data_IF_069178863467
#
_entry.id   IF_069178863467
#
_cell.length_a   1.000
_cell.length_b   1.000
_cell.length_c   1.000
_cell.angle_alpha   90.00
_cell.angle_beta   90.00
_cell.angle_gamma   90.00
#
_symmetry.space_group_name_H-M   'P 1'
#
loop_
_entity.id
_entity.type
_entity.pdbx_description
1 polymer ?
#
# COMPACT_ATOMS: atom_id res chain seq x y z
N UNK A 1 3.82 14.41 -5.27
CA UNK A 1 2.35 13.93 -4.93
C UNK A 1 2.42 12.70 -3.77
N UNK A 2 1.55 12.92 -2.74
CA UNK A 2 1.46 12.13 -1.79
C UNK A 2 0.50 11.28 -1.79
N UNK A 3 0.94 9.67 -2.04
CA UNK A 3 -0.54 8.71 -2.50
C UNK A 3 -0.27 7.72 -1.03
N UNK A 4 -1.32 6.63 -0.67
CA UNK A 4 -1.13 5.84 0.07
C UNK A 4 -1.27 4.24 -0.49
N UNK A 5 -1.19 3.63 -0.12
CA UNK A 5 -1.64 2.32 -0.49
C UNK A 5 -2.18 1.37 0.93
N UNK A 6 -3.17 0.84 0.52
CA UNK A 6 -3.25 -0.47 1.70
C UNK A 6 -2.72 -1.67 1.37
N UNK A 7 -1.65 -2.59 2.56
CA UNK A 7 -1.40 -3.39 1.97
C UNK A 7 -1.47 -4.60 3.47
N UNK A 8 -1.29 -5.92 2.85
CA UNK A 8 -1.14 -7.15 4.01
C UNK A 8 0.21 -7.12 4.49
N UNK A 9 0.48 -7.78 5.30
CA UNK A 9 1.98 -8.55 6.04
C UNK A 9 2.84 -8.89 5.23
N UNK A 10 2.66 -9.84 4.33
CA UNK A 10 3.31 -10.55 3.15
C UNK A 10 3.71 -9.11 1.97
N UNK A 11 3.15 -8.58 1.81
CA UNK A 11 3.69 -7.40 1.02
C UNK A 11 4.01 -6.15 1.95
N UNK A 12 3.85 -5.99 2.92
CA UNK A 12 4.59 -4.69 4.02
C UNK A 12 6.29 -5.94 3.95
N UNK A 13 6.18 -7.23 3.90
CA UNK A 13 7.41 -7.90 4.33
C UNK A 13 8.44 -8.08 2.52
N UNK A 14 7.99 -7.30 1.78
CA UNK A 14 8.24 -7.26 0.83
C UNK A 14 9.26 -5.82 0.52
N UNK A 15 8.30 -5.25 0.66
CA UNK A 15 8.52 -3.58 0.78
C UNK A 15 9.62 -3.51 1.66
N UNK A 16 9.38 -4.48 3.16
CA UNK A 16 10.77 -4.11 4.23
C UNK A 16 11.60 -4.52 3.22
N UNK A 17 12.35 -5.82 2.38
CA UNK A 17 13.20 -6.35 1.68
C UNK A 17 13.50 -5.53 0.77
N UNK A 18 12.87 -4.67 -0.04
CA UNK A 18 13.52 -3.61 -0.89
C UNK A 18 14.24 -2.73 -0.15
N UNK A 19 13.91 -2.63 1.07
CA UNK A 19 14.36 -1.28 1.80
C UNK A 19 13.47 -0.16 2.04
N UNK A 20 12.49 -0.49 1.99
CA UNK A 20 11.04 0.03 1.80
C UNK A 20 10.97 1.43 0.55
N UNK A 21 11.70 1.04 -0.79
CA UNK A 21 12.16 1.73 -2.24
C UNK A 21 11.21 1.25 -3.17
N UNK A 22 10.83 -0.08 -3.06
CA UNK A 22 9.50 -0.16 -3.77
C UNK A 22 8.36 -1.37 -3.68
N UNK A 23 7.35 -1.49 -4.07
CA UNK A 23 6.52 -2.28 -4.29
C UNK A 23 6.59 -3.43 -4.76
N UNK A 24 5.98 -4.92 -4.40
CA UNK A 24 6.45 -5.81 -5.24
C UNK A 24 5.67 -5.78 -6.40
N UNK A 25 6.39 -7.03 -7.58
CA UNK A 25 5.62 -6.80 -8.90
C UNK A 25 4.50 -7.84 -8.54
N UNK A 26 3.14 -7.53 -9.09
CA UNK A 26 1.89 -7.64 -9.60
C UNK A 26 2.02 -9.34 -9.99
N UNK A 27 0.89 -9.76 -9.34
CA UNK A 27 0.66 -11.47 -9.76
C UNK A 27 0.44 -11.38 -11.11
N UNK A 28 0.59 -12.66 -11.94
CA UNK A 28 0.28 -12.57 -13.09
C UNK A 28 -1.47 -12.13 -13.53
N UNK A 29 -1.93 -12.64 -12.63
CA UNK A 29 -4.04 -12.24 -12.92
C UNK A 29 -4.30 -11.24 -12.14
N UNK A 30 -3.24 -10.10 -11.94
CA UNK A 30 -3.72 -8.69 -11.31
C UNK A 30 -2.90 -7.62 -12.61
N UNK A 31 -3.71 -7.38 -13.29
CA UNK A 31 -3.57 -6.21 -14.61
C UNK A 31 -3.22 -4.87 -14.20
N UNK A 32 -3.88 -4.59 -12.64
CA UNK A 32 -3.11 -3.13 -11.79
C UNK A 32 -2.59 -2.87 -11.19
N UNK A 33 -1.87 -2.01 -10.69
CA UNK A 33 -1.16 -1.81 -9.50
C UNK A 33 -2.05 0.07 -9.10
N UNK A 34 -2.75 -0.31 -7.96
CA UNK A 34 -3.55 0.65 -7.37
C UNK A 34 -3.37 1.37 -6.48
N UNK A 35 -3.21 2.55 -6.53
CA UNK A 35 -2.53 3.25 -4.94
C UNK A 35 -3.67 4.50 -4.95
N UNK A 36 -4.16 4.59 -3.44
CA UNK A 36 -4.97 5.29 -3.84
C UNK A 36 -4.88 6.88 -3.09
N UNK A 37 -5.47 8.28 -3.08
CA UNK A 37 -5.05 9.22 -3.28
C UNK A 37 -5.66 9.99 -1.54
N UNK A 38 -6.27 9.08 -0.90
CA UNK A 38 -6.62 9.22 0.30
C UNK A 38 -6.66 8.53 1.46
N UNK A 39 -5.92 9.00 2.36
CA UNK A 39 -5.79 8.38 3.83
C UNK A 39 -6.83 7.19 4.15
N UNK A 40 -8.20 8.13 4.20
CA UNK A 40 -9.36 7.13 4.65
C UNK A 40 -9.60 6.20 4.00
N UNK A 41 -10.12 6.25 2.88
CA UNK A 41 -10.13 4.85 1.62
C UNK A 41 -8.91 4.29 1.99
N UNK A 42 -7.76 4.80 2.27
CA UNK A 42 -6.81 3.49 2.21
C UNK A 42 -7.02 2.65 3.60
N UNK A 43 -6.90 3.59 4.88
CA UNK A 43 -7.29 3.28 6.08
C UNK A 43 -8.51 2.29 6.36
N UNK A 44 -9.76 2.78 5.50
CA UNK A 44 -10.54 2.12 5.61
C UNK A 44 -10.58 0.58 5.05
N UNK A 45 -10.00 0.22 3.53
CA UNK A 45 -9.07 -1.05 2.80
C UNK A 45 -8.59 -1.38 3.80
N UNK A 46 -7.75 -1.09 4.54
CA UNK A 46 -6.45 -2.09 5.50
C UNK A 46 -6.87 -2.31 6.65
N UNK A 47 -8.46 -1.86 7.26
CA UNK A 47 -9.52 -2.10 8.58
C UNK A 47 -10.07 -2.99 8.21
N UNK A 48 -10.86 -2.76 7.19
CA UNK A 48 -12.37 -3.49 6.81
C UNK A 48 -11.79 -5.06 6.39
N UNK A 49 -10.63 -4.70 5.29
CA UNK A 49 -10.25 -5.76 4.23
C UNK A 49 -8.94 -6.84 4.55
N UNK A 50 -8.19 -5.82 4.82
CA UNK A 50 -6.62 -6.52 5.30
C UNK A 50 -6.67 -7.18 6.67
N UNK A 51 -6.96 -6.64 7.60
CA UNK A 51 -7.49 -7.01 9.06
C UNK A 51 -8.14 -8.24 9.07
N UNK A 52 -9.11 -8.33 8.53
CA UNK A 52 -9.88 -9.53 8.72
C UNK A 52 -9.80 -10.67 7.53
N UNK A 53 -8.66 -10.61 6.59
CA UNK A 53 -8.12 -11.12 6.09
C UNK A 53 -7.36 -12.52 6.79
N UNK A 54 -6.97 -13.87 5.69
CA UNK A 54 -6.30 -14.40 6.37
C UNK A 54 -5.20 -14.70 7.33
N UNK A 55 -4.35 -13.50 7.32
CA UNK A 55 -3.45 -13.16 7.80
C UNK A 55 -3.27 -12.33 8.84
N UNK A 56 -4.69 -11.21 9.15
CA UNK A 56 -5.30 -10.92 10.14
C UNK A 56 -4.92 -9.48 10.21
N UNK A 57 -4.25 -8.89 9.87
CA UNK A 57 -3.29 -7.44 9.45
C UNK A 57 -3.41 -6.81 8.40
N UNK A 58 -3.89 -5.53 9.01
CA UNK A 58 -3.73 -4.48 7.37
C UNK A 58 -2.64 -3.19 7.97
N UNK A 59 -2.14 -2.72 7.22
CA UNK A 59 -1.38 -1.60 6.86
C UNK A 59 -1.41 -0.43 6.10
N UNK A 60 -1.62 0.77 6.18
CA UNK A 60 -1.20 1.93 5.29
C UNK A 60 0.13 2.49 5.42
N UNK A 61 0.60 1.98 3.90
CA UNK A 61 1.79 2.62 3.45
C UNK A 61 1.28 3.77 2.99
N UNK A 62 2.39 4.98 3.16
CA UNK A 62 2.76 6.26 2.50
C UNK A 62 3.91 6.47 1.67
N UNK A 63 3.55 7.50 0.22
CA UNK A 63 5.11 7.47 -0.32
C UNK A 63 4.55 8.74 -1.19
N UNK A 64 6.27 9.28 -1.66
CA UNK A 64 5.75 10.61 -2.86
C UNK A 64 5.90 9.78 -3.88
N UNK A 65 5.17 10.10 -5.15
CA UNK A 65 5.80 9.91 -6.45
C UNK A 65 6.10 11.35 -7.11
N UNK A 66 6.59 11.58 -7.88
CA UNK A 66 6.79 12.56 -8.63
C UNK A 66 6.02 13.36 -9.63
N UNK A 67 5.45 14.41 -9.70
CA UNK A 67 4.16 15.24 -9.55
C UNK A 67 3.71 15.02 -11.20
N UNK A 68 4.97 15.42 -12.29
CA UNK A 68 4.53 15.03 -13.71
C UNK A 68 4.71 13.52 -13.89
N UNK A 69 5.44 12.69 -13.35
CA UNK A 69 5.20 11.21 -13.73
C UNK A 69 3.56 10.39 -13.25
N UNK A 70 3.00 10.81 -12.14
CA UNK A 70 1.96 10.76 -11.40
C UNK A 70 0.75 11.22 -12.35
N UNK A 71 0.75 12.60 -13.36
CA UNK A 71 0.15 12.74 -14.33
C UNK A 71 -0.39 12.37 -15.36
N UNK A 72 0.48 11.07 -15.88
CA UNK A 72 0.23 10.39 -16.77
C UNK A 72 -1.29 9.46 -16.75
N UNK A 73 -1.36 9.47 -15.65
CA UNK A 73 -1.98 8.08 -14.82
C UNK A 73 -3.62 9.32 -14.53
N UNK A 74 -4.37 8.37 -15.24
CA UNK A 74 -6.21 8.74 -14.88
C UNK A 74 -6.37 8.33 -13.47
N UNK A 75 -7.46 9.10 -12.62
CA UNK A 75 -7.78 8.94 -11.29
C UNK A 75 -9.04 8.80 -11.46
N UNK A 76 -8.90 7.81 -11.11
CA UNK A 76 -10.63 6.91 -10.93
C UNK A 76 -11.40 6.87 -10.37
N UNK A 77 -12.72 7.06 -10.06
CA UNK A 77 -13.22 7.16 -8.86
C UNK A 77 -13.87 6.22 -8.35
N UNK A 78 -14.22 5.00 -7.38
CA UNK A 78 -14.85 4.04 -7.23
C UNK A 78 -15.69 3.58 -6.08
N UNK A 79 -16.73 3.46 -6.19
CA UNK A 79 -17.88 3.96 -5.41
C UNK A 79 -17.94 4.96 -4.78
N UNK A 80 -17.83 5.20 -3.64
CA UNK A 80 -17.82 6.71 -3.01
C UNK A 80 -16.90 7.96 -3.93
N UNK A 81 -17.25 9.17 -3.90
CA UNK A 81 -16.72 10.56 -4.84
C UNK A 81 -15.36 10.21 -4.07
N UNK A 82 -14.73 10.13 -2.84
CA UNK A 82 -13.58 10.26 -2.05
C UNK A 82 -12.16 9.34 -2.25
N UNK A 83 -12.96 7.88 -2.97
CA UNK A 83 -12.29 6.49 -3.35
C UNK A 83 -11.92 6.85 -4.61
N UNK A 84 -10.81 7.57 -4.50
CA UNK A 84 -10.03 8.18 -5.82
C UNK A 84 -8.60 7.05 -5.79
N UNK A 85 -8.61 6.24 -7.01
CA UNK A 85 -7.45 5.39 -7.65
C UNK A 85 -6.46 5.81 -8.40
N UNK A 86 -5.27 5.64 -8.40
CA UNK A 86 -4.30 5.62 -9.71
C UNK A 86 -4.78 4.37 -10.26
N UNK A 87 -4.37 4.01 -11.67
CA UNK A 87 -4.66 2.74 -12.25
C UNK A 87 -3.56 2.58 -12.95
N UNK A 88 -2.32 1.86 -12.51
CA UNK A 88 -1.03 1.83 -13.19
C UNK A 88 -0.70 0.59 -13.73
N UNK A 89 -0.97 0.28 -14.81
CA UNK A 89 -0.71 -1.35 -15.87
C UNK A 89 0.62 -1.67 -14.62
N UNK A 90 0.35 -3.33 -14.42
CA UNK A 90 1.07 -3.95 -13.80
C UNK A 90 2.46 -4.21 -14.61
N UNK A 91 2.71 -4.18 -15.75
CA UNK A 91 4.04 -3.86 -16.11
C UNK A 91 4.66 -2.76 -15.95
N UNK A 92 4.18 -1.91 -15.77
CA UNK A 92 4.55 0.01 -15.66
C UNK A 92 5.21 0.20 -13.86
N UNK A 93 4.70 -1.29 -13.36
CA UNK A 93 5.34 -1.18 -11.77
C UNK A 93 6.42 -0.84 -11.33
N UNK A 94 7.18 -1.54 -12.08
CA UNK A 94 9.14 -1.56 -12.30
C UNK A 94 9.43 -0.07 -12.47
N UNK A 95 9.14 0.75 -13.37
CA UNK A 95 9.11 2.10 -13.54
C UNK A 95 8.53 2.91 -13.07
N UNK A 96 7.23 2.88 -12.13
CA UNK A 96 6.47 3.80 -11.12
C UNK A 96 7.31 3.84 -9.60
N UNK A 97 7.98 2.55 -9.61
CA UNK A 97 8.81 2.46 -7.93
C UNK A 97 10.03 3.21 -8.04
N UNK A 98 10.69 3.54 -9.53
CA UNK A 98 11.71 4.60 -10.04
C UNK A 98 11.21 5.53 -9.73
N UNK A 99 9.99 6.33 -9.55
CA UNK A 99 9.69 7.49 -9.22
C UNK A 99 9.05 7.97 -8.10
N UNK A 100 9.34 7.07 -7.38
CA UNK A 100 9.36 7.37 -5.72
C UNK A 100 9.90 7.97 -4.81
N UNK A 101 9.78 9.15 -4.64
CA UNK A 101 10.61 10.53 -3.77
C UNK A 101 10.85 9.78 -2.39
N UNK A 102 12.43 9.75 -2.10
CA UNK A 102 12.55 8.72 -0.54
C UNK A 102 11.94 7.51 -0.36
N UNK A 103 11.55 7.35 0.67
CA UNK A 103 11.22 6.12 1.11
C UNK A 103 9.56 5.95 1.76
N UNK A 104 8.99 4.65 1.50
CA UNK A 104 7.56 4.04 1.56
C UNK A 104 7.60 4.06 3.25
N UNK A 105 6.88 4.76 3.73
CA UNK A 105 6.59 4.80 5.38
C UNK A 105 5.27 4.20 5.86
N UNK A 106 5.24 3.61 6.58
CA UNK A 106 4.08 3.32 6.97
C UNK A 106 3.13 3.98 8.18
N UNK A 107 1.90 4.55 7.65
CA UNK A 107 1.46 5.50 8.79
C UNK A 107 0.56 4.79 9.65
N UNK A 108 0.00 3.83 9.54
CA UNK A 108 -1.26 3.25 10.22
C UNK A 108 -0.77 1.87 10.17
N UNK A 109 -1.61 1.17 11.01
CA UNK A 109 -1.32 -0.93 11.63
C UNK A 109 -2.86 -1.17 11.95
N UNK A 110 -3.79 -1.83 11.36
CA UNK A 110 -4.64 -2.44 11.96
C UNK A 110 -4.31 -4.11 12.28
N UNK A 111 -4.97 -4.35 13.25
CA UNK A 111 -4.59 -5.67 13.81
C UNK A 111 -6.28 -6.41 14.13
N UNK A 112 -6.35 -7.97 13.27
CA UNK A 112 -7.81 -8.49 13.62
C UNK A 112 -7.40 -9.50 14.33
N UNK A 113 -8.67 -10.41 14.98
CA UNK A 113 -8.64 -11.54 15.78
C UNK A 113 -7.80 -12.51 15.17
N UNK A 114 -7.89 -12.73 13.96
CA UNK A 114 -6.59 -13.89 13.12
C UNK A 114 -5.25 -13.76 13.37
N UNK A 115 -4.63 -12.34 13.45
CA UNK A 115 -3.60 -11.71 13.82
C UNK A 115 -3.29 -12.40 15.19
N UNK A 116 -1.60 -13.19 15.14
CA UNK A 116 -1.05 -13.95 15.64
C UNK A 116 0.80 -13.84 16.05
N UNK A 117 0.96 -12.77 15.14
CA UNK A 117 2.32 -12.10 15.01
C UNK A 117 3.03 -11.13 16.67
N UNK A 118 4.06 -11.04 16.41
CA UNK A 118 4.57 -9.76 18.21
C UNK A 118 4.05 -8.57 17.60
N UNK A 119 4.15 -7.88 17.83
CA UNK A 119 3.84 -6.78 17.61
C UNK A 119 4.88 -5.60 18.21
N UNK A 120 5.84 -4.71 17.65
CA UNK A 120 7.13 -3.86 18.53
C UNK A 120 6.05 -2.65 19.53
N UNK A 121 6.09 -2.65 20.26
CA UNK A 121 5.28 -1.74 20.87
C UNK A 121 5.55 -0.41 20.57
N UNK A 122 7.36 -0.12 20.40
CA UNK A 122 7.54 0.88 19.85
C UNK A 122 7.07 1.75 17.87
N UNK A 123 7.25 0.63 17.27
CA UNK A 123 6.36 0.93 15.75
C UNK A 123 5.09 0.63 15.75
N UNK A 124 4.52 0.02 16.43
CA UNK A 124 3.26 -0.50 15.91
C UNK A 124 3.11 -1.14 14.93
N UNK A 125 4.46 -2.52 14.51
CA UNK A 125 4.49 -3.25 13.41
C UNK A 125 5.01 -4.39 13.99
N UNK A 126 4.31 -5.48 12.81
CA UNK A 126 5.17 -7.02 13.69
C UNK A 126 6.16 -7.07 13.42
N UNK A 127 7.12 -7.62 14.61
CA UNK A 127 8.67 -8.23 14.76
C UNK A 127 8.81 -8.61 13.54
N UNK A 128 10.25 -8.31 12.69
CA UNK A 128 10.50 -9.30 11.55
C UNK A 128 10.34 -10.67 11.78
N UNK A 129 9.79 -11.71 10.91
CA UNK A 129 10.24 -13.12 11.29
C UNK A 129 11.65 -13.34 10.29
#
# INVERSE_FOLDING_TARGET
MIIYRPVGPQELDLIARSGFTAFPPRLPDQPIFYPVLNFEYAAQIAREWNSTGPDGAGFVTKFEIEHGYAEQFEVHIVGNRTHQELWVPAEELAEFNRHIVGLIAVEAAFYGEKFSGEIDPATNLPNGK
#
